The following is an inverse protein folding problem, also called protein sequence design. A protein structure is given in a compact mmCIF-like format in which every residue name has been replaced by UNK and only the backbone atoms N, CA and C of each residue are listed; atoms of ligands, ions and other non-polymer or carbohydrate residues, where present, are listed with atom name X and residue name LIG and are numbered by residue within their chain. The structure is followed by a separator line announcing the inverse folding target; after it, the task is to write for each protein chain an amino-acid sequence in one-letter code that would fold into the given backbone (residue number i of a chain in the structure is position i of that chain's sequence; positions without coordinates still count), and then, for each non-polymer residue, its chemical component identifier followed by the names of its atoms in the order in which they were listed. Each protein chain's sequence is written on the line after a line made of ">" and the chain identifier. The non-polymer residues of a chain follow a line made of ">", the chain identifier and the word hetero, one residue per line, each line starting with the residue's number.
data_IF_365302997729
#
_entry.id   IF_365302997729
#
_cell.length_a   1.000
_cell.length_b   1.000
_cell.length_c   1.000
_cell.angle_alpha   90.00
_cell.angle_beta   90.00
_cell.angle_gamma   90.00
#
_symmetry.space_group_name_H-M   'P 1'
#
loop_
_entity.id
_entity.type
_entity.pdbx_description
1 polymer ?
#
# COMPACT_ATOMS: atom_id res chain seq x y z
N UNK A 1 43.76 46.05 -42.61
CA UNK A 1 42.74 45.28 -43.01
C UNK A 1 42.19 45.10 -41.98
N UNK A 2 40.64 45.99 -42.19
CA UNK A 2 39.36 45.84 -40.88
C UNK A 2 38.48 45.01 -42.27
N UNK A 3 38.06 43.25 -41.50
CA UNK A 3 36.42 43.23 -42.28
C UNK A 3 35.88 42.92 -41.15
N UNK A 4 35.06 43.16 -40.45
CA UNK A 4 33.32 43.24 -40.49
C UNK A 4 33.20 42.01 -40.22
N UNK A 5 31.98 42.75 -38.85
CA UNK A 5 30.80 42.39 -38.21
C UNK A 5 30.06 41.17 -39.05
N UNK A 6 29.40 39.95 -38.03
CA UNK A 6 27.97 39.81 -37.80
C UNK A 6 27.73 38.51 -36.95
N UNK A 7 27.43 38.90 -35.39
CA UNK A 7 25.81 38.89 -35.53
C UNK A 7 25.06 37.54 -35.47
N UNK A 8 25.06 36.44 -34.16
CA UNK A 8 23.47 35.99 -34.51
C UNK A 8 24.03 35.10 -32.77
N UNK A 9 22.42 35.51 -31.80
CA UNK A 9 22.37 34.59 -30.75
C UNK A 9 22.09 33.42 -31.12
N UNK A 10 22.00 32.69 -30.08
CA UNK A 10 21.61 31.09 -30.02
C UNK A 10 21.60 30.64 -28.35
N UNK A 11 20.67 31.37 -27.40
CA UNK A 11 19.86 31.10 -26.23
C UNK A 11 19.05 29.93 -26.75
N UNK A 12 19.14 29.02 -25.83
CA UNK A 12 18.39 27.55 -26.16
C UNK A 12 19.35 26.45 -26.48
N UNK A 13 19.38 25.40 -26.05
CA UNK A 13 18.38 24.73 -25.07
C UNK A 13 19.14 23.89 -24.01
N UNK A 14 18.90 24.36 -22.94
CA UNK A 14 19.22 23.19 -21.50
C UNK A 14 17.91 22.13 -21.83
N UNK A 15 18.63 20.91 -21.71
CA UNK A 15 17.63 19.33 -22.24
C UNK A 15 16.44 20.00 -20.45
N UNK A 16 15.35 19.97 -20.82
CA UNK A 16 14.26 20.19 -19.93
C UNK A 16 14.23 19.46 -19.10
N UNK A 17 14.05 19.55 -18.11
CA UNK A 17 13.20 18.82 -16.96
C UNK A 17 14.05 16.83 -16.76
N UNK A 18 15.06 16.74 -16.54
CA UNK A 18 15.13 15.14 -15.41
C UNK A 18 14.30 15.69 -14.02
N UNK A 19 13.05 15.18 -13.98
CA UNK A 19 12.73 15.02 -12.80
C UNK A 19 13.32 14.66 -11.47
N UNK A 20 13.93 15.82 -10.60
CA UNK A 20 14.21 15.08 -9.41
C UNK A 20 14.13 13.98 -9.18
N UNK A 21 15.15 13.00 -9.19
CA UNK A 21 15.24 11.93 -8.58
C UNK A 21 14.44 11.91 -6.77
N UNK A 22 13.33 11.81 -6.79
CA UNK A 22 12.39 12.06 -5.37
C UNK A 22 13.47 11.24 -4.37
N UNK A 23 13.89 11.92 -3.49
CA UNK A 23 14.68 11.11 -2.48
C UNK A 23 13.78 10.09 -1.81
N UNK A 24 15.01 8.82 -1.53
CA UNK A 24 14.23 7.69 -1.29
C UNK A 24 13.19 7.49 0.41
N UNK A 25 13.08 9.01 0.54
CA UNK A 25 12.97 9.65 2.59
C UNK A 25 11.76 10.21 2.90
N UNK A 26 10.71 10.30 1.87
CA UNK A 26 9.44 10.41 1.18
C UNK A 26 8.52 9.18 1.32
N UNK A 27 7.82 8.15 1.77
CA UNK A 27 6.68 7.52 1.38
C UNK A 27 6.10 8.41 -0.12
N UNK A 28 6.51 7.62 -1.07
CA UNK A 28 6.20 8.18 -2.24
C UNK A 28 4.66 7.93 -2.29
N UNK A 29 3.81 8.70 -1.92
CA UNK A 29 2.66 8.43 -1.74
C UNK A 29 2.02 8.41 -3.15
N UNK A 30 2.01 7.13 -4.13
CA UNK A 30 1.34 7.09 -5.33
C UNK A 30 0.01 7.84 -5.20
N UNK A 31 -0.26 8.38 -6.67
CA UNK A 31 -1.42 8.69 -7.23
C UNK A 31 -2.50 7.75 -7.03
N UNK A 32 -3.97 7.71 -6.64
CA UNK A 32 -4.68 6.71 -6.68
C UNK A 32 -4.84 6.02 -8.26
N UNK A 33 -4.47 6.99 -9.20
CA UNK A 33 -4.44 6.34 -10.31
C UNK A 33 -3.43 5.45 -10.61
N UNK A 34 -2.31 6.14 -10.53
CA UNK A 34 -1.31 4.92 -10.66
C UNK A 34 -1.34 3.69 -9.89
N UNK A 35 -1.65 3.98 -8.73
CA UNK A 35 -1.76 2.79 -8.08
C UNK A 35 -3.15 1.45 -8.12
N UNK A 36 -4.20 2.59 -8.93
CA UNK A 36 -5.10 1.72 -9.75
C UNK A 36 -4.79 0.88 -11.04
N UNK A 37 -3.82 1.66 -12.06
CA UNK A 37 -3.22 1.37 -13.00
C UNK A 37 -2.27 0.01 -12.82
N UNK A 38 -1.34 0.14 -11.98
CA UNK A 38 -0.38 -1.02 -10.88
C UNK A 38 -1.21 -2.15 -10.57
N UNK A 39 -2.42 -2.04 -9.89
CA UNK A 39 -2.98 -3.67 -9.55
C UNK A 39 -3.87 -3.90 -10.60
N UNK A 40 -3.94 -3.25 -11.81
CA UNK A 40 -4.67 -4.01 -13.34
C UNK A 40 -3.28 -4.68 -13.83
N UNK A 41 -2.17 -3.88 -13.57
CA UNK A 41 -0.93 -4.70 -14.62
C UNK A 41 -0.97 -6.11 -13.48
N UNK A 42 -0.57 -6.32 -12.00
CA UNK A 42 -0.19 -7.56 -11.60
C UNK A 42 -1.51 -7.80 -11.66
N UNK A 43 -2.65 -7.68 -11.77
CA UNK A 43 -4.00 -8.72 -11.05
C UNK A 43 -4.04 -9.69 -11.84
N UNK A 44 -3.23 -10.00 -12.96
CA UNK A 44 -3.00 -11.58 -13.77
C UNK A 44 -2.32 -12.12 -13.21
N UNK A 45 -1.22 -12.12 -12.53
CA UNK A 45 -0.03 -12.42 -12.01
C UNK A 45 0.16 -12.86 -10.24
N UNK A 46 -0.42 -11.55 -9.62
CA UNK A 46 -0.57 -11.70 -8.12
C UNK A 46 -1.82 -11.65 -7.76
N UNK A 47 -2.94 -11.81 -8.79
CA UNK A 47 -4.48 -11.87 -8.18
C UNK A 47 -5.25 -10.74 -7.72
N UNK A 48 -5.66 -10.33 -6.95
CA UNK A 48 -6.89 -8.95 -6.33
C UNK A 48 -6.92 -9.45 -5.15
N UNK A 49 -6.58 -8.09 -4.05
CA UNK A 49 -6.79 -8.23 -2.80
C UNK A 49 -8.38 -8.15 -2.82
N UNK A 50 -9.04 -8.46 -1.39
CA UNK A 50 -10.02 -8.59 -1.25
C UNK A 50 -9.92 -7.54 0.16
N UNK A 51 -10.05 -6.45 -0.21
CA UNK A 51 -9.80 -5.43 1.27
C UNK A 51 -11.10 -5.07 2.05
N UNK A 52 -11.12 -5.66 3.59
CA UNK A 52 -11.97 -6.08 4.89
C UNK A 52 -12.52 -4.49 4.55
N UNK A 53 -13.90 -4.49 5.02
CA UNK A 53 -14.03 -3.21 5.63
C UNK A 53 -14.79 -3.06 7.10
N UNK A 54 -14.14 -2.44 8.31
CA UNK A 54 -14.51 -2.69 9.66
C UNK A 54 -15.17 -1.86 9.99
N UNK A 55 -15.22 -0.24 9.06
CA UNK A 55 -15.63 1.34 9.28
C UNK A 55 -17.46 0.62 9.78
N UNK A 56 -17.24 1.29 10.92
CA UNK A 56 -18.92 1.30 11.64
C UNK A 56 -19.59 0.16 11.89
N UNK A 57 -18.69 -1.03 11.97
CA UNK A 57 -18.89 -2.17 12.57
C UNK A 57 -19.25 -2.23 14.35
N UNK A 58 -20.41 -2.57 14.45
CA UNK A 58 -20.99 -3.06 15.88
C UNK A 58 -20.87 -4.63 16.19
N UNK A 59 -19.61 -4.87 16.46
CA UNK A 59 -20.24 -6.15 16.77
C UNK A 59 -21.12 -6.76 18.00
N UNK A 60 -21.60 -7.97 18.31
CA UNK A 60 -22.95 -8.34 19.29
C UNK A 60 -22.43 -9.61 19.70
N UNK A 61 -21.58 -10.22 19.80
CA UNK A 61 -20.41 -11.00 19.78
C UNK A 61 -19.54 -11.14 20.33
N UNK A 62 -18.65 -12.24 21.11
CA UNK A 62 -17.15 -12.18 20.75
C UNK A 62 -16.85 -12.99 19.83
N UNK A 63 -18.18 -13.90 18.98
CA UNK A 63 -17.92 -15.07 18.35
C UNK A 63 -17.82 -14.23 16.91
N UNK A 64 -18.41 -12.82 16.71
CA UNK A 64 -18.14 -12.02 14.97
C UNK A 64 -17.09 -11.31 15.49
N UNK A 65 -16.44 -10.86 16.69
CA UNK A 65 -15.17 -9.97 16.52
C UNK A 65 -14.06 -11.32 16.40
N UNK A 66 -14.29 -12.77 16.93
CA UNK A 66 -12.94 -13.69 16.15
C UNK A 66 -13.18 -13.67 14.82
N UNK A 67 -14.12 -13.83 14.16
CA UNK A 67 -14.25 -13.91 12.50
C UNK A 67 -13.73 -12.73 12.07
N UNK A 68 -14.15 -11.22 12.67
CA UNK A 68 -13.57 -10.45 12.18
C UNK A 68 -12.05 -9.88 12.24
N UNK A 69 -11.54 -10.44 13.16
CA UNK A 69 -10.06 -10.45 13.56
C UNK A 69 -9.43 -11.58 12.36
N UNK A 70 -9.92 -12.85 12.48
CA UNK A 70 -9.35 -13.96 11.13
C UNK A 70 -9.27 -13.45 9.95
N UNK A 71 -10.85 -12.56 9.88
CA UNK A 71 -10.56 -12.02 8.17
C UNK A 71 -9.45 -10.72 7.87
N UNK A 72 -9.50 -9.88 8.91
CA UNK A 72 -8.23 -9.04 9.20
C UNK A 72 -6.84 -9.84 8.76
N UNK A 73 -6.38 -10.85 9.68
CA UNK A 73 -5.10 -11.52 9.73
C UNK A 73 -5.20 -12.10 8.38
N UNK A 74 -6.30 -12.85 7.79
CA UNK A 74 -6.19 -13.17 6.64
C UNK A 74 -5.53 -12.17 5.78
N UNK A 75 -6.25 -11.07 5.39
CA UNK A 75 -5.90 -9.86 4.55
C UNK A 75 -4.16 -9.70 4.95
N UNK A 76 -4.08 -8.96 6.08
CA UNK A 76 -2.67 -9.16 6.42
C UNK A 76 -1.43 -10.23 5.65
N UNK A 77 -1.89 -11.11 5.61
CA UNK A 77 -1.45 -12.68 5.12
C UNK A 77 -1.44 -12.30 3.61
N UNK A 78 -2.45 -12.02 2.87
CA UNK A 78 -2.50 -11.81 2.09
C UNK A 78 -1.67 -10.59 1.20
N UNK A 79 -1.47 -9.40 2.17
CA UNK A 79 -0.64 -8.29 1.74
C UNK A 79 0.54 -9.00 1.58
N UNK A 80 0.61 -9.19 2.34
CA UNK A 80 2.31 -9.91 2.64
C UNK A 80 2.93 -10.71 1.42
N UNK A 81 1.82 -11.76 0.78
CA UNK A 81 1.77 -12.52 -0.51
C UNK A 81 2.10 -12.00 -1.63
N UNK A 82 1.23 -10.87 -1.40
CA UNK A 82 1.08 -9.83 -2.81
C UNK A 82 2.22 -9.05 -2.64
N UNK A 83 2.77 -8.65 -2.00
CA UNK A 83 4.13 -7.37 -1.87
C UNK A 83 5.28 -8.41 -2.62
N UNK A 84 5.21 -9.91 -2.16
CA UNK A 84 6.21 -10.98 -2.62
C UNK A 84 6.03 -10.61 -4.05
N UNK A 85 4.69 -11.59 -4.88
CA UNK A 85 4.66 -11.46 -5.93
C UNK A 85 4.76 -10.04 -6.72
N UNK A 86 4.72 -9.24 -6.28
CA UNK A 86 4.85 -7.79 -7.05
C UNK A 86 6.04 -7.68 -7.10
N UNK A 87 7.00 -8.13 -6.07
CA UNK A 87 8.53 -7.99 -6.09
C UNK A 87 9.08 -8.66 -7.06
N UNK A 88 8.39 -9.84 -7.72
CA UNK A 88 9.20 -10.57 -8.28
C UNK A 88 9.05 -10.25 -9.48
N UNK A 89 7.58 -9.32 -9.65
CA UNK A 89 6.80 -8.94 -11.09
C UNK A 89 8.07 -7.54 -11.73
N UNK A 90 8.25 -6.81 -10.48
CA UNK A 90 9.33 -5.86 -10.79
C UNK A 90 10.60 -6.09 -11.50
N UNK A 91 11.40 -7.66 -10.61
CA UNK A 91 12.29 -8.29 -11.20
C UNK A 91 12.22 -9.01 -12.74
N UNK A 92 11.51 -9.08 -12.85
CA UNK A 92 11.30 -9.99 -14.08
C UNK A 92 10.99 -8.48 -15.45
N UNK A 93 10.71 -7.68 -15.04
CA UNK A 93 10.34 -5.75 -16.16
C UNK A 93 11.79 -5.80 -15.89
N UNK A 94 12.68 -5.88 -14.96
CA UNK A 94 14.05 -5.20 -15.12
C UNK A 94 15.33 -6.15 -16.07
N UNK A 95 14.80 -7.49 -16.33
CA UNK A 95 15.78 -8.16 -17.24
C UNK A 95 16.25 -7.74 -18.63
N UNK A 96 17.31 -7.96 -19.48
CA UNK A 96 18.05 -7.92 -20.14
C UNK A 96 16.51 -8.08 -21.44
N UNK A 97 16.46 -7.06 -22.53
CA UNK A 97 15.10 -7.00 -23.72
C UNK A 97 14.25 -6.52 -23.29
N UNK A 98 13.98 -6.36 -21.69
CA UNK A 98 12.65 -5.38 -21.78
C UNK A 98 12.72 -3.78 -22.16
N UNK A 99 11.20 -3.13 -22.47
CA UNK A 99 11.72 -1.78 -22.47
C UNK A 99 12.10 -1.20 -20.98
N UNK A 100 13.08 -0.03 -21.52
CA UNK A 100 13.83 0.61 -20.14
C UNK A 100 13.04 1.91 -19.91
N UNK A 101 12.02 1.97 -21.38
CA UNK A 101 11.37 3.05 -20.80
C UNK A 101 9.76 3.03 -20.02
N UNK A 102 9.66 1.26 -19.51
CA UNK A 102 8.32 1.00 -19.13
C UNK A 102 8.08 1.43 -17.98
N UNK A 103 6.57 2.21 -18.03
CA UNK A 103 6.11 2.39 -16.64
C UNK A 103 5.68 1.35 -15.38
N UNK A 104 5.51 0.34 -15.98
CA UNK A 104 5.07 -0.88 -14.76
C UNK A 104 5.97 -1.01 -13.86
N UNK A 105 7.11 -1.08 -14.05
CA UNK A 105 7.81 -1.01 -12.60
C UNK A 105 7.10 -0.11 -11.45
N UNK A 106 7.33 1.00 -12.19
CA UNK A 106 6.77 1.71 -10.84
C UNK A 106 5.45 1.97 -10.82
N UNK A 107 4.36 1.30 -11.47
CA UNK A 107 3.04 1.00 -11.73
C UNK A 107 2.82 0.15 -10.12
N UNK A 108 3.49 -1.05 -10.80
CA UNK A 108 3.69 -2.00 -9.69
C UNK A 108 4.14 -1.90 -8.63
N UNK A 109 5.22 -1.07 -7.90
CA UNK A 109 5.58 -0.62 -7.06
C UNK A 109 4.28 0.21 -5.91
N UNK A 110 3.68 0.92 -6.75
CA UNK A 110 2.70 1.89 -6.60
C UNK A 110 1.67 1.11 -5.85
N UNK A 111 1.02 0.04 -6.49
CA UNK A 111 0.04 -1.02 -6.14
C UNK A 111 0.66 -1.86 -4.89
N UNK A 112 1.68 -2.47 -4.50
CA UNK A 112 1.81 -2.42 -3.40
C UNK A 112 1.92 -1.55 -2.12
N UNK A 113 2.44 -0.35 -2.16
CA UNK A 113 2.28 0.59 -1.34
C UNK A 113 0.82 0.60 -1.51
N UNK A 114 -0.27 0.63 -2.33
CA UNK A 114 -1.58 1.11 -1.89
C UNK A 114 -1.60 -0.29 -0.87
N UNK A 115 -1.49 -1.53 -1.18
CA UNK A 115 -1.74 -2.46 -0.57
C UNK A 115 -1.35 -2.74 1.11
N UNK A 116 -0.29 -1.80 1.33
CA UNK A 116 0.26 -1.16 2.86
C UNK A 116 -0.64 -0.73 3.30
N UNK A 117 -1.04 0.44 2.48
CA UNK A 117 -1.60 1.10 3.12
C UNK A 117 -3.44 0.34 3.71
N UNK A 118 -3.73 -0.38 2.79
CA UNK A 118 -4.86 -1.14 2.90
C UNK A 118 -5.15 -2.01 4.37
N UNK A 119 -3.66 -2.65 4.48
CA UNK A 119 -3.26 -3.02 6.02
C UNK A 119 -3.22 -2.19 7.43
N UNK A 120 -2.58 -1.11 6.74
CA UNK A 120 -3.13 -0.69 8.24
C UNK A 120 -4.20 0.17 8.14
N UNK A 121 -5.13 0.60 7.01
CA UNK A 121 -6.67 0.90 7.48
C UNK A 121 -7.60 -0.11 7.71
N UNK A 122 -7.17 -1.37 7.03
CA UNK A 122 -8.18 -2.72 7.86
C UNK A 122 -7.35 -2.93 9.05
N UNK A 123 -6.45 -2.68 10.06
CA UNK A 123 -5.91 -3.02 11.35
C UNK A 123 -6.44 -1.61 12.14
N UNK A 124 -6.50 -0.34 11.42
CA UNK A 124 -6.72 0.69 12.14
C UNK A 124 -8.35 0.33 12.50
N UNK A 125 -9.30 0.40 11.46
CA UNK A 125 -10.47 0.17 11.62
C UNK A 125 -11.11 -1.03 12.18
N UNK A 126 -10.47 -2.52 12.64
CA UNK A 126 -11.19 -3.23 13.29
C UNK A 126 -10.57 -2.62 14.82
N UNK A 127 -9.29 -2.25 14.93
CA UNK A 127 -9.01 -2.25 16.28
C UNK A 127 -9.64 -0.95 16.93
N UNK A 128 -10.86 0.29 16.00
CA UNK A 128 -11.31 0.71 16.77
C UNK A 128 -12.88 0.10 17.13
N UNK A 129 -13.32 -0.60 16.32
CA UNK A 129 -14.83 -1.29 16.22
C UNK A 129 -14.21 -2.97 17.65
N UNK A 130 -13.57 -3.29 17.53
CA UNK A 130 -13.11 -3.75 18.85
C UNK A 130 -12.76 -3.00 20.08
N UNK A 131 -11.91 -2.08 20.12
CA UNK A 131 -12.08 -1.33 21.13
C UNK A 131 -13.82 -0.89 21.39
N UNK A 132 -14.48 -0.55 20.61
CA UNK A 132 -15.79 0.19 20.98
C UNK A 132 -16.62 -1.56 21.38
N UNK A 133 -16.45 -2.38 21.27
CA UNK A 133 -16.89 -3.70 21.48
C UNK A 133 -16.39 -4.08 23.24
N UNK A 134 -15.44 -3.77 23.11
CA UNK A 134 -14.60 -4.26 24.56
C UNK A 134 -15.47 -2.81 25.70
N UNK A 135 -15.37 -2.01 25.65
CA UNK A 135 -16.09 -0.75 26.59
C UNK A 135 -17.23 -1.19 26.45
N UNK A 136 -18.05 -1.38 25.51
CA UNK A 136 -19.80 -1.54 25.27
C UNK A 136 -19.62 -2.93 26.21
N UNK A 137 -18.70 -4.04 26.21
CA UNK A 137 -19.26 -5.54 26.83
C UNK A 137 -18.95 -5.30 28.28
N UNK A 138 -18.52 -4.57 28.97
CA UNK A 138 -18.45 -3.84 30.37
C UNK A 138 -19.57 -3.44 30.53
N UNK A 139 -20.10 -2.31 30.20
CA UNK A 139 -21.91 -2.01 30.68
C UNK A 139 -22.89 -2.70 30.26
N UNK A 140 -22.90 -3.10 29.12
CA UNK A 140 -24.24 -4.18 28.76
C UNK A 140 -24.00 -5.36 29.36
N UNK A 141 -24.94 -6.35 29.74
CA UNK A 141 -25.24 -6.95 31.13
C UNK A 141 -25.63 -8.13 29.63
N UNK A 142 -25.87 -7.88 28.56
CA UNK A 142 -26.02 -8.61 27.72
C UNK A 142 -25.11 -9.36 26.77
N UNK A 143 -23.89 -8.71 26.98
CA UNK A 143 -22.45 -9.28 26.34
C UNK A 143 -21.58 -9.33 27.05
N UNK A 144 -20.48 -10.72 26.48
CA UNK A 144 -19.77 -11.31 26.65
C UNK A 144 -18.56 -9.77 27.41
N UNK A 145 -18.08 -9.70 28.13
CA UNK A 145 -17.17 -9.04 28.68
C UNK A 145 -15.76 -9.39 27.70
N UNK A 146 -14.96 -8.60 27.11
CA UNK A 146 -13.66 -8.75 26.21
C UNK A 146 -12.55 -8.07 26.63
N UNK A 147 -11.34 -9.24 26.87
CA UNK A 147 -10.68 -8.90 27.85
C UNK A 147 -8.68 -8.86 26.77
N UNK A 148 -9.58 -9.43 25.43
CA UNK A 148 -8.36 -9.84 24.88
C UNK A 148 -7.58 -8.27 23.81
N UNK A 149 -6.37 -8.60 22.89
CA UNK A 149 -5.93 -7.74 22.18
C UNK A 149 -6.82 -7.01 21.33
N UNK A 150 -7.22 -5.74 20.54
CA UNK A 150 -7.44 -5.37 19.63
C UNK A 150 -6.66 -5.15 18.30
N UNK A 151 -5.40 -4.45 18.59
CA UNK A 151 -4.39 -4.86 17.68
C UNK A 151 -3.53 -6.34 17.61
N UNK A 152 -2.77 -5.83 16.64
CA UNK A 152 -1.71 -7.14 16.30
C UNK A 152 -0.60 -6.89 17.25
N UNK A 153 -0.69 -7.88 18.53
CA UNK A 153 0.58 -8.28 19.37
C UNK A 153 1.68 -8.73 18.51
N UNK A 154 2.52 -8.00 18.15
CA UNK A 154 4.30 -7.73 17.89
C UNK A 154 4.41 -9.04 18.49
N UNK A 155 4.82 -10.24 18.37
CA UNK A 155 5.80 -10.97 19.17
C UNK A 155 7.00 -10.56 18.45
N UNK A 156 7.96 -10.12 20.06
CA UNK A 156 9.22 -9.67 19.29
C UNK A 156 10.11 -11.43 19.45
N UNK A 157 10.91 -11.55 18.34
CA UNK A 157 11.75 -12.59 18.12
C UNK A 157 12.54 -12.67 19.34
N UNK A 158 11.47 -13.75 20.55
CA UNK A 158 12.46 -13.49 21.59
C UNK A 158 13.81 -14.74 21.50
N UNK A 159 15.03 -13.88 21.91
CA UNK A 159 15.75 -14.26 23.21
C UNK A 159 17.12 -15.58 22.38
#
# INVERSE_FOLDING_TARGET
>A
MRRALVTACLLACLPAGADPLQDAGDYRTCAPEISEQGRGIVAKTCGSLAVPDFSGVEFQSEAELADARDLRDAFLSGVKGYGRCVSDFITAQQQPGMPADSPAPDQAACAHSWAEDQATEAVRSFGQACIAYADRSLMDMRLTPYEGPCYPVVKDPEG
#
